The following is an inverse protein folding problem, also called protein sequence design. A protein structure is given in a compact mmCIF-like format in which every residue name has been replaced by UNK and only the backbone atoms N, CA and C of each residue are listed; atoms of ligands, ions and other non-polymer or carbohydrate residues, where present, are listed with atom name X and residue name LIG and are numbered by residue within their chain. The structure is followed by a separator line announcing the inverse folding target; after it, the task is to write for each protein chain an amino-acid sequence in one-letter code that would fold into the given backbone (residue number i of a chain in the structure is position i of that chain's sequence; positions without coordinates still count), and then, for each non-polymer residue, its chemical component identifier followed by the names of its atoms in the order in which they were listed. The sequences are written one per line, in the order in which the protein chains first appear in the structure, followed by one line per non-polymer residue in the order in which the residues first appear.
data_IF_690918447661
#
_entry.id   IF_690918447661
#
_cell.length_a   1.000
_cell.length_b   1.000
_cell.length_c   1.000
_cell.angle_alpha   90.00
_cell.angle_beta   90.00
_cell.angle_gamma   90.00
#
_symmetry.space_group_name_H-M   'P 1'
#
loop_
_entity.id
_entity.type
_entity.pdbx_description
1 polymer ?
#
# COMPACT_ATOMS: atom_id res chain seq x y z
N UNK A 1 -55.87 41.90 26.32
CA UNK A 1 -54.30 42.75 26.68
C UNK A 1 -53.37 41.75 26.39
N UNK A 2 -52.40 42.07 25.69
CA UNK A 2 -51.03 41.58 25.36
C UNK A 2 -50.97 40.40 24.82
N UNK A 3 -50.70 40.11 23.94
CA UNK A 3 -49.94 39.18 22.72
C UNK A 3 -48.43 39.03 23.29
N UNK A 4 -47.14 37.86 22.88
CA UNK A 4 -47.31 37.34 21.71
C UNK A 4 -46.30 36.03 21.89
N UNK A 5 -46.46 35.20 21.08
CA UNK A 5 -45.12 34.98 19.95
C UNK A 5 -45.23 33.57 20.26
N UNK A 6 -45.52 31.95 20.21
CA UNK A 6 -45.35 30.74 19.68
C UNK A 6 -44.88 30.71 18.57
N UNK A 7 -43.47 31.09 18.28
CA UNK A 7 -42.79 30.45 17.03
C UNK A 7 -42.16 28.72 16.76
N UNK A 8 -43.14 28.25 15.95
CA UNK A 8 -42.78 26.93 15.46
C UNK A 8 -41.52 27.24 14.79
N UNK A 9 -40.53 26.37 15.74
CA UNK A 9 -39.17 26.00 15.70
C UNK A 9 -39.48 24.59 14.48
N UNK A 10 -39.48 24.79 13.27
CA UNK A 10 -39.29 23.77 12.51
C UNK A 10 -37.56 23.16 12.59
N UNK A 11 -37.55 22.26 12.79
CA UNK A 11 -36.10 21.16 12.69
C UNK A 11 -36.15 20.11 13.45
N UNK A 12 -35.92 18.71 12.60
CA UNK A 12 -35.11 18.36 11.40
C UNK A 12 -35.31 17.11 10.86
N UNK A 13 -35.40 17.03 9.72
CA UNK A 13 -35.57 15.74 8.76
C UNK A 13 -34.03 16.10 8.39
N UNK A 14 -33.53 14.40 8.45
CA UNK A 14 -32.35 13.35 7.97
C UNK A 14 -31.27 13.48 8.72
N UNK A 15 -31.81 12.58 9.50
CA UNK A 15 -30.03 11.35 9.63
C UNK A 15 -29.85 10.78 8.13
N UNK A 16 -28.97 11.38 7.18
CA UNK A 16 -28.13 10.40 6.30
C UNK A 16 -27.49 9.82 6.80
N UNK A 17 -27.71 8.41 6.70
CA UNK A 17 -26.98 6.99 6.91
C UNK A 17 -25.41 7.74 7.15
N UNK A 18 -24.59 7.77 8.18
CA UNK A 18 -22.98 7.86 7.74
C UNK A 18 -22.86 6.98 7.14
N UNK A 19 -21.99 6.90 6.20
CA UNK A 19 -21.56 5.50 5.49
C UNK A 19 -19.99 5.71 6.44
N UNK A 20 -20.13 4.31 7.28
CA UNK A 20 -19.15 3.85 7.83
C UNK A 20 -18.06 2.59 6.97
N UNK A 21 -16.75 2.45 7.72
CA UNK A 21 -15.74 1.39 7.28
C UNK A 21 -16.28 0.19 8.44
N UNK A 22 -16.69 -0.67 7.75
CA UNK A 22 -16.87 -1.85 9.30
C UNK A 22 -15.76 -2.64 9.94
N UNK A 23 -15.89 -2.37 11.26
CA UNK A 23 -15.15 -2.79 11.72
C UNK A 23 -13.78 -2.14 11.86
N UNK A 24 -13.36 -1.14 11.22
CA UNK A 24 -11.92 -0.29 11.67
C UNK A 24 -11.64 0.06 12.71
N UNK A 25 -10.20 -0.18 12.91
CA UNK A 25 -9.44 0.24 13.85
C UNK A 25 -7.71 0.91 13.78
N UNK A 26 -7.89 1.80 13.95
CA UNK A 26 -6.58 2.83 13.72
C UNK A 26 -5.80 3.02 14.76
N UNK A 27 -4.50 2.80 14.90
CA UNK A 27 -3.48 3.64 15.52
C UNK A 27 -2.46 4.29 14.97
N UNK A 28 -2.60 6.10 15.73
CA UNK A 28 -1.99 6.89 14.73
C UNK A 28 -0.69 7.82 15.95
N UNK A 29 0.45 7.88 15.37
CA UNK A 29 1.74 8.20 16.43
C UNK A 29 2.07 9.50 15.38
N UNK A 30 1.88 10.01 16.29
CA UNK A 30 3.21 11.61 15.81
C UNK A 30 4.32 12.06 16.68
N UNK A 31 5.36 12.29 16.66
CA UNK A 31 6.36 12.61 17.63
C UNK A 31 7.28 13.41 16.47
N UNK A 32 7.49 14.80 17.97
CA UNK A 32 8.36 15.37 17.39
C UNK A 32 9.12 16.32 18.55
N UNK A 33 8.64 16.37 19.54
CA UNK A 33 9.36 16.80 20.88
C UNK A 33 9.60 15.99 21.95
N UNK A 34 10.88 15.39 20.93
CA UNK A 34 12.14 14.30 21.90
C UNK A 34 12.97 14.79 22.52
N UNK A 35 13.00 14.63 24.21
CA UNK A 35 13.59 14.49 25.16
C UNK A 35 15.03 14.53 25.44
N UNK A 36 15.56 13.39 24.85
CA UNK A 36 16.92 12.82 24.54
C UNK A 36 17.59 12.93 23.26
N UNK A 37 16.49 13.16 21.97
CA UNK A 37 17.17 13.16 20.27
C UNK A 37 16.55 14.47 19.84
N UNK A 38 17.33 14.78 19.31
CA UNK A 38 16.74 15.85 18.53
C UNK A 38 15.40 16.22 18.06
N UNK A 39 14.52 17.27 18.35
CA UNK A 39 13.19 17.00 17.73
C UNK A 39 12.78 17.30 16.06
N UNK A 40 11.70 17.30 16.07
CA UNK A 40 11.58 17.26 14.82
C UNK A 40 10.90 18.24 14.43
N UNK A 41 10.41 18.98 13.41
CA UNK A 41 9.25 20.16 12.93
C UNK A 41 8.26 19.59 13.61
N UNK A 42 6.81 20.63 13.83
CA UNK A 42 5.89 20.29 14.54
C UNK A 42 4.86 19.46 13.64
N UNK A 43 5.24 19.89 12.01
CA UNK A 43 4.46 19.22 11.02
C UNK A 43 4.55 17.82 11.22
N UNK A 44 5.28 16.87 11.89
CA UNK A 44 4.91 15.79 12.23
C UNK A 44 4.05 14.96 13.04
N UNK A 45 3.97 15.84 14.05
CA UNK A 45 2.29 15.97 15.08
C UNK A 45 0.86 16.19 14.32
N UNK A 46 1.21 17.64 13.69
CA UNK A 46 0.15 17.72 12.71
C UNK A 46 -0.18 17.07 11.33
N UNK A 47 0.42 16.09 10.95
CA UNK A 47 0.29 14.71 10.11
C UNK A 47 -0.15 13.77 10.77
N UNK A 48 -0.09 13.44 12.17
CA UNK A 48 -0.58 12.62 12.98
C UNK A 48 -1.83 13.03 13.42
N UNK A 49 -2.10 14.48 13.73
CA UNK A 49 -3.74 14.91 13.24
C UNK A 49 -4.38 14.76 12.63
N UNK A 50 -4.07 15.52 11.23
CA UNK A 50 -4.86 15.22 9.95
C UNK A 50 -4.71 13.58 9.48
N UNK A 51 -4.30 12.83 9.93
CA UNK A 51 -4.41 11.82 9.31
C UNK A 51 -5.78 10.87 10.60
N UNK A 52 -5.60 11.23 11.47
CA UNK A 52 -6.55 10.71 12.66
C UNK A 52 -7.89 11.42 11.87
N UNK A 53 -7.86 12.82 11.79
CA UNK A 53 -9.27 13.34 11.30
C UNK A 53 -9.61 12.79 9.93
N UNK A 54 -9.07 12.62 9.06
CA UNK A 54 -9.14 12.15 7.70
C UNK A 54 -10.13 10.51 8.15
N UNK A 55 -9.32 10.17 8.64
CA UNK A 55 -10.23 8.43 8.91
C UNK A 55 -11.26 8.54 9.96
N UNK A 56 -11.71 9.52 10.56
CA UNK A 56 -12.81 9.27 11.32
C UNK A 56 -13.81 10.23 10.72
N UNK A 57 -13.57 11.06 9.39
CA UNK A 57 -14.50 11.68 8.69
C UNK A 57 -15.36 10.67 8.09
N UNK A 58 -17.05 10.73 8.01
CA UNK A 58 -17.92 10.41 7.62
C UNK A 58 -18.03 10.13 6.04
N UNK A 59 -17.28 11.43 5.39
CA UNK A 59 -17.13 11.71 4.20
C UNK A 59 -15.97 10.89 3.02
N UNK A 60 -15.13 10.79 3.84
CA UNK A 60 -13.85 10.08 3.67
C UNK A 60 -13.23 8.97 3.92
N UNK A 61 -13.05 8.76 5.10
CA UNK A 61 -12.31 8.06 6.57
C UNK A 61 -13.68 6.97 6.90
N UNK A 62 -14.68 7.02 7.43
CA UNK A 62 -15.42 6.33 7.88
C UNK A 62 -15.07 5.45 8.95
N UNK A 63 -14.40 5.19 9.64
CA UNK A 63 -14.02 4.69 11.27
C UNK A 63 -14.70 5.60 12.28
N UNK A 64 -15.17 4.49 13.23
CA UNK A 64 -15.55 4.94 14.69
C UNK A 64 -14.15 5.78 15.20
N UNK A 65 -14.68 7.03 15.60
CA UNK A 65 -14.36 8.02 16.83
C UNK A 65 -13.50 7.21 17.84
N UNK A 66 -14.25 6.23 18.40
CA UNK A 66 -13.85 5.54 19.44
C UNK A 66 -12.83 4.33 19.34
N UNK A 67 -12.57 4.11 17.67
CA UNK A 67 -11.58 3.19 17.42
C UNK A 67 -10.41 3.47 16.56
N UNK A 68 -10.24 4.99 16.65
CA UNK A 68 -9.33 5.65 16.12
C UNK A 68 -8.37 5.86 17.79
N UNK A 69 -7.38 5.62 18.20
CA UNK A 69 -6.40 5.90 18.92
C UNK A 69 -4.79 7.06 18.51
N UNK A 70 -5.12 8.25 18.54
CA UNK A 70 -4.03 9.24 17.90
C UNK A 70 -2.70 9.10 20.06
N UNK A 71 -1.57 8.84 19.58
CA UNK A 71 -0.53 9.52 20.61
C UNK A 71 0.13 10.59 20.14
N UNK A 72 0.51 11.58 20.43
CA UNK A 72 1.09 12.83 20.46
C UNK A 72 1.99 12.80 21.45
N UNK A 73 3.50 13.23 21.24
CA UNK A 73 4.70 13.77 21.42
C UNK A 73 4.83 12.99 23.10
N UNK A 74 4.45 14.25 23.79
CA UNK A 74 4.34 13.56 25.70
C UNK A 74 3.61 12.60 25.71
N UNK A 75 2.58 11.97 24.86
CA UNK A 75 1.90 10.64 25.03
C UNK A 75 2.02 9.31 24.21
N UNK A 76 3.26 9.88 23.48
CA UNK A 76 3.90 8.13 22.37
C UNK A 76 5.16 7.90 23.55
N UNK A 77 4.66 7.62 24.99
CA UNK A 77 5.84 6.67 25.09
C UNK A 77 5.89 5.23 25.05
N UNK A 78 7.08 4.70 25.37
CA UNK A 78 7.25 3.42 24.48
C UNK A 78 6.41 2.48 25.43
N UNK A 79 5.87 2.61 26.98
CA UNK A 79 4.72 1.67 27.25
C UNK A 79 3.74 2.05 26.40
N UNK A 80 3.34 3.22 26.60
CA UNK A 80 1.65 3.74 25.99
C UNK A 80 1.95 3.35 24.06
N UNK A 81 3.13 3.11 23.55
CA UNK A 81 2.95 2.54 22.34
C UNK A 81 2.69 1.16 21.86
N UNK A 82 3.53 0.57 22.89
CA UNK A 82 3.17 -1.09 23.66
C UNK A 82 1.73 -1.14 23.89
N UNK A 83 1.12 -0.32 24.79
CA UNK A 83 -0.14 -0.60 25.28
C UNK A 83 -1.50 -0.52 24.16
N UNK A 84 -1.13 0.62 22.89
CA UNK A 84 -2.10 0.62 22.03
C UNK A 84 -1.83 -0.23 21.13
N UNK A 85 -0.85 -1.02 20.88
CA UNK A 85 -1.10 -2.42 19.99
C UNK A 85 -1.34 -3.50 20.57
N UNK A 86 -1.52 -3.51 22.21
CA UNK A 86 -1.82 -4.26 22.73
C UNK A 86 -3.55 -4.43 23.00
N UNK A 87 -3.99 -3.14 22.98
CA UNK A 87 -5.38 -3.01 22.94
C UNK A 87 -5.90 -3.13 21.07
N UNK A 88 -5.31 -2.70 20.44
CA UNK A 88 -5.77 -2.59 18.98
C UNK A 88 -5.68 -4.27 18.57
N UNK A 89 -5.05 -5.15 19.54
CA UNK A 89 -4.35 -6.76 19.43
C UNK A 89 -6.32 -7.16 20.08
N UNK A 90 -6.15 -7.18 21.16
CA UNK A 90 -7.27 -7.24 21.78
C UNK A 90 -9.25 -6.65 21.11
N UNK A 91 -9.23 -5.81 20.36
CA UNK A 91 -10.22 -5.05 20.02
C UNK A 91 -10.56 -5.65 18.38
N UNK A 92 -9.43 -5.69 17.57
CA UNK A 92 -9.66 -6.44 15.89
C UNK A 92 -9.82 -8.19 16.42
N UNK A 93 -10.71 -8.71 15.32
CA UNK A 93 -11.08 -9.97 15.25
C UNK A 93 -10.70 -10.22 13.76
N UNK A 94 -10.56 -11.58 12.87
CA UNK A 94 -10.70 -11.70 12.20
C UNK A 94 -10.97 -11.13 10.58
N UNK A 95 -12.57 -10.78 10.66
CA UNK A 95 -13.04 -9.70 10.19
C UNK A 95 -12.35 -8.30 10.27
N UNK A 96 -11.71 -7.89 10.94
CA UNK A 96 -11.12 -6.16 11.26
C UNK A 96 -10.05 -5.82 10.39
N UNK A 97 -9.94 -4.43 9.59
CA UNK A 97 -9.70 -3.93 9.16
C UNK A 97 -8.48 -2.90 10.28
N UNK A 98 -7.33 -3.19 10.37
CA UNK A 98 -6.07 -2.42 11.69
C UNK A 98 -5.65 -1.71 10.30
N UNK A 99 -5.19 -0.10 10.89
CA UNK A 99 -4.60 1.02 10.58
C UNK A 99 -3.10 1.28 11.53
N UNK A 100 -1.83 1.34 11.36
CA UNK A 100 -0.96 1.71 12.06
C UNK A 100 -0.15 2.83 11.05
N UNK A 101 -0.36 3.90 11.78
CA UNK A 101 0.61 4.86 11.40
C UNK A 101 1.40 5.66 12.47
N UNK A 102 2.95 5.52 11.73
CA UNK A 102 3.55 5.93 12.75
C UNK A 102 4.75 7.29 12.15
N UNK A 103 4.34 8.51 12.53
CA UNK A 103 5.72 9.85 11.85
C UNK A 103 6.40 10.17 13.17
N UNK A 104 7.65 10.09 13.04
CA UNK A 104 8.83 9.94 14.37
C UNK A 104 9.98 9.54 13.24
N UNK A 105 10.94 9.45 14.25
CA UNK A 105 12.36 9.40 14.09
C UNK A 105 12.78 7.22 14.30
N UNK A 106 13.75 6.97 13.50
CA UNK A 106 14.11 5.67 13.61
C UNK A 106 15.47 6.00 13.70
N UNK A 107 16.17 4.77 15.03
CA UNK A 107 17.27 4.82 15.17
C UNK A 107 17.72 3.08 14.84
N UNK A 108 19.15 2.84 14.60
CA UNK A 108 19.45 1.86 14.17
C UNK A 108 21.40 1.54 15.10
N UNK A 109 20.62 0.56 15.40
CA UNK A 109 22.40 -0.31 16.20
C UNK A 109 23.03 -1.06 15.08
N UNK A 110 24.40 -0.71 15.24
CA UNK A 110 24.97 -1.29 13.54
C UNK A 110 25.76 -2.38 13.95
N UNK A 111 26.17 -2.67 15.04
CA UNK A 111 27.03 -3.35 15.61
C UNK A 111 26.71 -3.60 16.99
N UNK A 112 27.42 -5.37 17.92
CA UNK A 112 26.73 -5.37 18.66
C UNK A 112 25.67 -6.69 19.12
N UNK A 113 25.82 -6.99 20.09
CA UNK A 113 24.70 -7.69 20.64
C UNK A 113 23.08 -6.74 20.00
N UNK A 114 22.59 -5.77 20.11
CA UNK A 114 21.83 -5.22 20.30
C UNK A 114 21.50 -4.93 19.28
N UNK A 115 22.09 -4.78 18.09
CA UNK A 115 22.63 -4.27 16.24
C UNK A 115 20.47 -4.84 15.75
N UNK A 116 20.30 -3.91 15.19
CA UNK A 116 18.86 -3.56 14.42
C UNK A 116 18.23 -2.50 14.27
N UNK A 117 17.40 -2.23 13.98
CA UNK A 117 16.67 -0.93 13.30
C UNK A 117 15.32 -1.01 14.76
N UNK A 118 15.19 0.59 15.15
CA UNK A 118 14.19 0.84 16.30
C UNK A 118 13.25 1.59 15.55
N UNK A 119 12.09 1.76 16.37
CA UNK A 119 11.05 3.45 16.51
C UNK A 119 11.60 3.72 17.60
N UNK A 120 11.66 4.83 17.69
CA UNK A 120 11.96 5.89 18.59
C UNK A 120 10.52 6.24 19.68
N UNK A 121 9.99 6.38 20.70
CA UNK A 121 9.13 6.65 21.38
C UNK A 121 9.68 8.16 22.17
N UNK A 122 8.92 9.15 22.48
CA UNK A 122 9.36 10.11 22.80
C UNK A 122 10.28 10.42 24.14
N UNK A 123 9.98 9.51 25.04
CA UNK A 123 11.03 8.82 25.45
C UNK A 123 12.11 7.94 25.10
N UNK A 124 12.79 7.66 24.01
CA UNK A 124 13.68 7.15 23.96
C UNK A 124 14.98 8.26 24.18
N UNK A 125 16.32 7.64 24.44
CA UNK A 125 17.74 8.03 24.85
C UNK A 125 18.11 7.28 23.80
N UNK A 126 18.82 7.85 22.94
CA UNK A 126 19.65 8.08 22.33
C UNK A 126 21.23 8.20 22.87
N UNK A 127 21.67 8.40 24.28
CA UNK A 127 22.56 9.04 24.55
C UNK A 127 23.81 7.45 24.73
N UNK A 128 23.10 6.17 24.59
CA UNK A 128 24.13 4.89 24.30
C UNK A 128 23.75 4.05 23.73
N UNK A 129 24.26 2.95 23.32
CA UNK A 129 23.36 2.02 22.41
C UNK A 129 22.02 0.92 22.86
N UNK A 130 22.77 0.93 25.08
CA UNK A 130 22.58 0.15 25.78
C UNK A 130 21.15 1.34 25.90
N UNK A 131 20.87 2.56 25.85
CA UNK A 131 20.01 3.37 26.58
C UNK A 131 18.85 2.96 25.54
N UNK A 132 19.69 2.74 23.94
CA UNK A 132 18.74 2.90 22.73
C UNK A 132 17.82 2.09 22.76
N UNK A 133 18.57 0.88 22.85
CA UNK A 133 17.93 -0.83 22.99
C UNK A 133 17.12 -0.39 23.84
N UNK A 134 17.21 0.20 25.27
CA UNK A 134 15.98 -0.11 26.27
C UNK A 134 14.83 0.64 26.03
N UNK A 135 15.52 1.61 25.21
CA UNK A 135 14.18 2.78 25.44
C UNK A 135 13.19 3.08 24.65
N UNK A 136 14.02 2.65 23.25
CA UNK A 136 13.35 2.15 21.85
C UNK A 136 12.13 0.84 21.50
N UNK A 137 11.78 0.62 20.56
CA UNK A 137 11.24 -0.24 20.26
C UNK A 137 11.87 -0.98 18.82
N UNK A 138 12.15 -1.87 18.81
CA UNK A 138 12.89 -3.01 17.96
C UNK A 138 12.25 -3.21 17.07
N UNK A 139 12.95 -3.55 15.36
CA UNK A 139 12.07 -3.99 14.55
C UNK A 139 11.53 -4.98 14.66
N UNK A 140 12.29 -6.06 15.90
CA UNK A 140 11.72 -7.68 16.42
C UNK A 140 10.71 -7.38 17.02
N UNK A 141 10.70 -6.81 17.76
CA UNK A 141 9.66 -6.23 18.76
C UNK A 141 8.17 -5.89 18.63
N UNK A 142 8.51 -5.03 17.53
CA UNK A 142 7.29 -4.08 16.52
C UNK A 142 6.37 -5.45 16.01
N UNK A 143 7.37 -6.06 15.07
CA UNK A 143 7.40 -7.36 14.19
C UNK A 143 6.18 -8.21 14.97
N UNK A 144 6.86 -8.77 16.55
CA UNK A 144 5.83 -9.67 17.23
C UNK A 144 4.40 -8.79 17.77
N UNK A 145 4.44 -7.52 18.06
CA UNK A 145 3.25 -6.96 18.55
C UNK A 145 2.58 -6.83 17.44
N UNK A 146 2.72 -6.45 15.81
CA UNK A 146 1.88 -6.39 15.02
C UNK A 146 1.56 -7.75 14.08
N UNK A 147 2.27 -8.31 14.25
CA UNK A 147 1.61 -10.02 14.19
C UNK A 147 0.96 -10.64 14.64
N UNK A 148 0.80 -9.89 16.24
CA UNK A 148 -0.22 -10.59 17.16
C UNK A 148 -1.31 -10.13 16.78
N UNK A 149 -1.43 -8.64 16.76
CA UNK A 149 -3.30 -7.87 16.01
C UNK A 149 -3.48 -9.22 15.11
N UNK A 150 -4.89 -9.42 15.62
CA UNK A 150 -6.11 -10.48 14.70
C UNK A 150 -6.82 -10.42 13.56
N UNK A 151 -6.50 -8.55 13.68
CA UNK A 151 -7.25 -7.95 11.84
C UNK A 151 -6.67 -9.08 10.77
N UNK A 152 -7.36 -9.61 9.94
CA UNK A 152 -6.76 -10.19 8.64
C UNK A 152 -6.51 -9.57 7.96
N UNK A 153 -7.05 -7.99 7.94
CA UNK A 153 -6.18 -6.92 6.93
C UNK A 153 -5.40 -5.62 8.08
N UNK A 154 -4.11 -5.68 7.57
CA UNK A 154 -3.46 -4.77 8.77
C UNK A 154 -2.37 -3.74 7.42
N UNK A 155 -2.24 -2.62 7.52
CA UNK A 155 -2.08 -1.52 6.51
C UNK A 155 -0.99 -0.73 7.70
N UNK A 156 0.54 -1.02 7.54
CA UNK A 156 1.22 -0.14 8.60
C UNK A 156 1.70 0.66 7.66
N UNK A 157 1.92 2.23 8.47
CA UNK A 157 2.53 3.40 7.64
C UNK A 157 3.32 3.70 8.26
N UNK A 158 4.97 3.86 7.92
CA UNK A 158 5.36 4.52 8.39
C UNK A 158 6.40 6.00 7.50
N UNK A 159 6.47 6.95 8.69
CA UNK A 159 6.75 7.79 7.78
C UNK A 159 7.85 8.76 8.52
N UNK A 160 9.03 8.20 8.71
CA UNK A 160 10.03 8.00 9.41
C UNK A 160 11.29 8.34 8.26
N UNK A 161 12.14 9.61 9.05
CA UNK A 161 12.89 10.87 8.03
C UNK A 161 14.25 9.92 8.43
N UNK A 162 15.11 10.24 7.05
CA UNK A 162 16.75 10.65 6.91
C UNK A 162 16.88 11.88 6.36
N UNK A 163 17.59 12.46 6.72
CA UNK A 163 17.68 14.34 5.88
C UNK A 163 18.65 14.76 4.68
N UNK A 164 18.35 15.36 3.94
CA UNK A 164 19.28 16.19 2.84
C UNK A 164 19.33 16.96 1.46
N UNK A 165 18.50 18.08 2.19
CA UNK A 165 18.72 18.74 0.78
C UNK A 165 17.67 20.06 0.40
N UNK A 166 17.46 21.55 0.25
CA UNK A 166 16.78 22.49 0.02
C UNK A 166 15.45 22.59 0.90
N UNK A 167 14.69 21.53 1.22
CA UNK A 167 14.00 21.92 2.40
C UNK A 167 14.41 22.10 4.10
N UNK A 168 13.71 21.93 4.99
CA UNK A 168 13.81 21.93 5.97
C UNK A 168 14.53 20.38 6.34
N UNK A 169 15.54 20.25 6.99
CA UNK A 169 15.80 18.85 6.80
C UNK A 169 14.93 17.65 7.99
N UNK A 170 14.25 16.60 8.54
CA UNK A 170 14.29 16.05 9.71
C UNK A 170 15.47 15.74 10.20
N UNK A 171 16.36 16.64 10.47
CA UNK A 171 18.32 16.28 10.97
C UNK A 171 18.08 15.04 12.34
N UNK A 172 19.66 14.98 12.32
CA UNK A 172 20.33 13.93 13.10
C UNK A 172 21.42 14.46 13.69
N UNK A 173 21.45 14.06 14.52
CA UNK A 173 23.17 14.60 15.28
C UNK A 173 23.81 13.46 15.18
N UNK A 174 25.17 13.43 14.98
CA UNK A 174 25.95 11.99 15.20
C UNK A 174 26.17 11.87 16.74
N UNK A 175 26.00 10.63 16.88
CA UNK A 175 26.32 10.06 18.52
C UNK A 175 27.80 9.56 18.61
N UNK A 176 28.90 10.11 19.17
CA UNK A 176 29.88 9.00 19.27
C UNK A 176 29.85 7.69 19.47
N UNK A 177 30.23 6.76 18.62
CA UNK A 177 29.71 5.13 18.86
C UNK A 177 28.79 4.80 18.29
N UNK A 178 27.77 5.42 17.79
CA UNK A 178 26.66 5.37 16.82
C UNK A 178 26.97 5.35 15.56
N UNK A 179 27.30 4.38 14.42
CA UNK A 179 27.10 5.19 13.27
C UNK A 179 26.31 4.93 12.40
N UNK A 180 25.89 6.81 12.20
CA UNK A 180 24.86 6.91 11.65
C UNK A 180 23.33 6.21 11.87
N UNK A 181 22.32 7.41 12.67
CA UNK A 181 21.08 7.16 12.19
C UNK A 181 20.28 7.08 11.37
N UNK A 182 20.18 5.87 10.38
CA UNK A 182 19.80 4.88 9.04
C UNK A 182 18.35 5.06 9.49
N UNK A 183 17.54 5.82 9.31
CA UNK A 183 16.24 5.83 9.73
C UNK A 183 15.73 4.81 8.57
N UNK A 184 14.33 3.63 9.04
CA UNK A 184 13.50 3.05 8.34
C UNK A 184 14.02 1.29 9.23
N UNK A 185 13.13 0.58 8.69
CA UNK A 185 13.18 -0.68 9.12
C UNK A 185 14.47 -1.75 8.08
N UNK A 186 14.75 -2.67 8.27
CA UNK A 186 15.80 -3.20 7.37
C UNK A 186 14.40 -4.00 6.20
N UNK A 187 15.24 -4.41 5.00
CA UNK A 187 14.50 -5.31 4.10
C UNK A 187 13.78 -6.55 4.41
N UNK A 188 14.79 -7.09 5.63
CA UNK A 188 14.49 -7.96 6.43
C UNK A 188 12.94 -7.69 7.08
N UNK A 189 13.51 -7.03 8.31
CA UNK A 189 12.15 -6.80 9.14
C UNK A 189 10.62 -5.99 8.36
N UNK A 190 10.96 -5.54 7.10
CA UNK A 190 9.46 -5.26 6.03
C UNK A 190 8.88 -6.49 5.96
N UNK A 191 9.74 -7.86 5.05
CA UNK A 191 9.54 -8.95 5.14
C UNK A 191 8.98 -9.59 5.87
N UNK A 192 9.19 -10.00 7.57
CA UNK A 192 8.92 -9.83 8.30
C UNK A 192 7.54 -9.62 8.98
N UNK A 193 7.13 -8.34 8.71
CA UNK A 193 6.46 -7.66 8.80
C UNK A 193 5.10 -7.71 8.13
N UNK A 194 5.61 -7.39 6.66
CA UNK A 194 4.90 -8.34 5.83
C UNK A 194 4.10 -9.63 5.73
N UNK A 195 4.92 -11.05 6.86
CA UNK A 195 4.69 -12.20 7.26
C UNK A 195 3.65 -12.34 7.70
N UNK A 196 2.76 -12.98 7.37
CA UNK A 196 1.20 -13.12 7.08
C UNK A 196 0.02 -12.86 6.41
N UNK A 197 -1.02 -13.41 6.18
CA UNK A 197 -2.03 -12.87 5.13
C UNK A 197 -2.57 -11.99 5.36
N UNK A 198 -2.95 -10.82 5.01
CA UNK A 198 -3.18 -9.41 4.41
C UNK A 198 -2.28 -8.42 5.10
N UNK A 199 -1.55 -8.80 5.24
CA UNK A 199 -0.42 -7.68 5.73
C UNK A 199 0.09 -6.37 4.70
N UNK A 200 0.27 -5.35 4.81
CA UNK A 200 0.46 -4.19 4.10
C UNK A 200 1.63 -3.57 4.70
N UNK A 201 2.77 -2.78 4.01
CA UNK A 201 3.59 -2.25 4.83
C UNK A 201 3.93 -0.76 3.52
N UNK A 202 3.49 0.59 3.60
CA UNK A 202 3.97 1.68 3.18
C UNK A 202 5.08 2.31 3.81
N UNK A 203 6.14 2.72 3.31
CA UNK A 203 7.12 3.87 3.96
C UNK A 203 7.21 4.74 3.25
N UNK A 204 7.28 5.91 3.57
CA UNK A 204 7.40 7.09 3.26
C UNK A 204 8.94 7.47 2.42
N UNK A 205 9.66 6.68 1.97
CA UNK A 205 11.29 6.32 1.61
C UNK A 205 11.86 4.97 1.15
N UNK A 206 12.78 5.38 1.00
CA UNK A 206 13.61 3.62 0.89
C UNK A 206 14.52 4.15 1.99
N UNK A 207 15.67 3.00 2.24
CA UNK A 207 16.32 3.11 3.54
C UNK A 207 17.84 3.90 3.19
N UNK A 208 17.96 4.66 1.92
CA UNK A 208 19.03 5.30 1.43
C UNK A 208 18.25 6.92 0.90
N UNK A 209 17.23 6.64 1.11
CA UNK A 209 16.13 8.42 0.50
C UNK A 209 15.83 8.75 1.76
N UNK A 210 15.81 10.08 1.53
CA UNK A 210 15.07 11.41 2.54
C UNK A 210 13.86 11.68 2.33
N UNK A 211 12.96 11.81 3.71
CA UNK A 211 11.33 12.25 3.63
C UNK A 211 11.26 13.71 3.97
N UNK A 212 10.62 14.31 2.92
CA UNK A 212 10.80 15.63 3.55
C UNK A 212 9.60 16.29 3.84
N UNK A 213 9.88 17.29 3.97
CA UNK A 213 8.67 18.87 4.25
C UNK A 213 9.05 19.55 3.41
N UNK A 214 8.22 19.87 2.44
CA UNK A 214 8.68 21.58 1.94
C UNK A 214 8.80 22.42 2.12
N UNK A 215 9.55 23.45 1.85
CA UNK A 215 9.17 24.80 2.33
C UNK A 215 7.93 25.48 2.36
N UNK A 216 7.47 25.92 3.11
CA UNK A 216 5.85 26.28 3.74
C UNK A 216 4.60 25.63 3.37
N UNK A 217 5.23 24.27 3.44
CA UNK A 217 3.83 23.08 3.57
C UNK A 217 3.58 22.64 4.60
N UNK A 218 2.19 22.65 4.95
CA UNK A 218 1.73 22.30 6.56
C UNK A 218 2.40 20.69 6.92
N UNK A 219 2.59 19.46 6.10
CA UNK A 219 2.44 18.45 5.92
C UNK A 219 3.95 18.02 4.83
N UNK A 220 4.63 16.41 6.01
CA UNK A 220 5.33 16.22 4.86
C UNK A 220 5.01 15.58 3.67
N UNK A 221 5.95 15.77 2.51
CA UNK A 221 5.32 15.55 1.08
C UNK A 221 4.46 14.01 1.25
N UNK A 222 5.34 12.76 1.80
CA UNK A 222 4.30 11.72 1.94
C UNK A 222 3.02 12.21 2.32
N UNK A 223 2.77 12.58 3.73
CA UNK A 223 1.99 12.56 4.26
C UNK A 223 0.92 13.57 3.34
N UNK A 224 1.53 14.76 2.85
CA UNK A 224 0.57 15.99 2.11
C UNK A 224 -0.44 14.62 0.88
N UNK A 225 0.32 13.80 0.55
CA UNK A 225 -0.19 13.01 -1.05
C UNK A 225 -1.37 11.67 -0.45
N UNK A 226 -0.59 11.38 0.72
CA UNK A 226 -1.44 10.56 1.74
C UNK A 226 -3.07 10.83 2.21
N UNK A 227 -2.82 12.23 2.74
CA UNK A 227 -4.32 13.23 3.06
C UNK A 227 -5.10 13.01 2.23
N UNK A 228 -4.37 13.27 0.60
CA UNK A 228 -5.15 13.57 -0.62
C UNK A 228 -5.35 12.26 -1.09
N UNK A 229 -5.01 11.44 -0.91
CA UNK A 229 -5.40 9.76 -1.44
C UNK A 229 -6.49 9.67 -0.51
N UNK A 230 -6.49 9.41 1.06
CA UNK A 230 -7.77 9.41 1.88
C UNK A 230 -8.79 9.53 1.58
N UNK A 231 -8.75 11.22 1.57
CA UNK A 231 -9.92 12.21 1.11
C UNK A 231 -10.51 12.19 -0.31
N UNK A 232 -9.97 10.86 -1.08
CA UNK A 232 -10.68 10.61 -2.38
C UNK A 232 -10.01 10.57 -3.46
N UNK A 233 -8.76 11.06 -3.76
CA UNK A 233 -7.49 11.51 -4.83
C UNK A 233 -7.38 10.48 -5.40
N UNK A 234 -7.79 9.32 -4.42
CA UNK A 234 -7.49 7.94 -4.97
C UNK A 234 -8.52 6.80 -4.53
N UNK A 235 -9.78 7.29 -4.88
CA UNK A 235 -11.60 6.68 -4.69
C UNK A 235 -11.71 5.89 -6.03
N UNK A 236 -11.97 4.63 -5.51
CA UNK A 236 -12.24 3.65 -6.60
C UNK A 236 -13.96 4.38 -7.06
N UNK A 237 -14.22 3.99 -8.55
CA UNK A 237 -15.69 3.65 -8.83
C UNK A 237 -17.03 3.70 -7.69
N UNK A 238 -16.80 2.87 -6.48
CA UNK A 238 -17.70 2.14 -6.00
C UNK A 238 -17.52 3.57 -4.94
N UNK A 239 -16.39 4.02 -4.87
CA UNK A 239 -16.34 4.97 -3.32
C UNK A 239 -15.84 4.20 -1.99
N UNK A 240 -14.81 3.64 -1.98
CA UNK A 240 -13.86 3.25 -1.29
C UNK A 240 -12.64 4.29 -1.66
N UNK A 241 -11.41 3.70 -1.22
CA UNK A 241 -10.27 4.00 -1.27
C UNK A 241 -9.76 2.59 -0.40
N UNK A 242 -8.89 1.97 -1.61
CA UNK A 242 -8.18 0.49 -1.24
C UNK A 242 -6.65 0.78 -1.34
N UNK A 243 -6.15 -0.29 -0.52
CA UNK A 243 -4.72 -0.05 -0.52
C UNK A 243 -3.69 -0.04 -1.86
N UNK A 244 -4.27 -0.48 -2.94
CA UNK A 244 -3.41 -0.26 -4.01
C UNK A 244 -3.28 1.09 -4.73
N UNK A 245 -5.01 1.68 -4.83
CA UNK A 245 -4.98 2.76 -5.67
C UNK A 245 -4.26 3.90 -4.51
N UNK A 246 -4.77 3.43 -3.30
CA UNK A 246 -3.96 4.63 -2.12
C UNK A 246 -2.35 4.95 -2.63
N UNK A 247 -1.91 3.02 -2.46
CA UNK A 247 -0.03 3.97 -2.87
C UNK A 247 -0.02 4.59 -3.82
N UNK A 248 -0.82 4.10 -5.62
CA UNK A 248 -0.57 4.64 -6.49
C UNK A 248 -0.55 5.81 -6.71
N UNK A 249 -1.33 6.85 -5.85
CA UNK A 249 -1.74 7.70 -5.88
C UNK A 249 -0.29 8.77 -4.98
N UNK A 250 -0.25 8.45 -3.93
CA UNK A 250 0.53 8.42 -3.36
C UNK A 250 2.03 8.28 -3.81
N UNK A 251 2.52 7.44 -4.50
CA UNK A 251 3.97 7.27 -5.02
C UNK A 251 3.87 7.90 -6.42
N UNK A 252 2.81 7.85 -7.25
CA UNK A 252 2.68 8.95 -8.10
C UNK A 252 3.38 10.21 -7.98
N UNK A 253 2.05 11.05 -6.88
CA UNK A 253 2.26 12.54 -6.22
C UNK A 253 4.12 12.76 -5.50
N UNK A 254 4.00 12.19 -5.00
CA UNK A 254 5.44 12.37 -4.81
C UNK A 254 6.40 12.42 -5.22
N UNK A 255 6.60 11.55 -6.72
CA UNK A 255 7.38 12.04 -7.96
C UNK A 255 7.21 12.71 -8.43
N UNK A 256 6.07 13.13 -8.90
CA UNK A 256 5.93 14.29 -9.85
C UNK A 256 6.58 15.41 -9.10
N UNK A 257 6.06 15.73 -7.59
CA UNK A 257 6.68 16.53 -6.78
C UNK A 257 8.21 16.66 -7.31
N UNK A 258 9.19 16.34 -7.89
CA UNK A 258 10.31 16.52 -8.53
C UNK A 258 11.48 15.99 -7.46
N UNK A 259 11.25 15.32 -6.59
CA UNK A 259 12.33 15.02 -5.56
C UNK A 259 12.45 13.67 -5.41
N UNK A 260 13.75 13.54 -4.89
CA UNK A 260 14.62 11.77 -4.84
C UNK A 260 13.85 10.98 -3.47
N UNK A 261 12.58 11.19 -2.87
CA UNK A 261 11.85 10.44 -2.68
C UNK A 261 10.74 9.19 -3.35
N UNK A 262 11.23 7.81 -2.62
CA UNK A 262 10.25 6.61 -3.04
C UNK A 262 10.28 6.43 -2.39
N UNK A 263 8.14 6.41 -2.10
CA UNK A 263 7.81 5.90 -1.12
C UNK A 263 8.14 4.03 -1.39
N UNK A 264 7.80 3.27 -0.96
CA UNK A 264 8.20 1.21 -0.90
C UNK A 264 6.87 1.05 -0.11
N UNK A 265 6.64 -0.17 -0.72
CA UNK A 265 5.48 -0.83 -0.91
C UNK A 265 5.98 -2.14 -0.94
N UNK A 266 5.13 -2.78 0.71
CA UNK A 266 5.78 -4.06 0.44
C UNK A 266 3.91 -4.97 1.29
N UNK A 267 4.03 -6.07 0.60
CA UNK A 267 2.71 -6.70 1.34
C UNK A 267 3.00 -8.03 1.02
N UNK A 268 1.73 -8.58 1.83
CA UNK A 268 1.72 -10.15 1.92
C UNK A 268 -0.06 -10.89 1.89
N UNK A 269 -0.46 -10.24 0.54
CA UNK A 269 -1.99 -10.22 1.19
C UNK A 269 -2.58 -10.74 -0.85
N UNK A 270 -3.69 -11.42 -0.80
CA UNK A 270 -4.56 -11.94 -1.39
C UNK A 270 -5.70 -11.05 -1.95
N UNK A 271 -5.39 -9.94 -0.90
CA UNK A 271 -7.14 -8.96 -1.11
C UNK A 271 -6.95 -7.28 -1.11
N UNK A 272 -7.11 -6.59 -1.91
CA UNK A 272 -7.34 -5.21 -2.47
C UNK A 272 -8.21 -4.82 -1.28
N UNK A 273 -7.91 -4.69 -0.05
CA UNK A 273 -9.11 -3.93 0.68
C UNK A 273 -9.30 -2.61 1.29
N UNK A 274 -10.64 -2.32 1.90
CA UNK A 274 -10.68 -0.45 1.76
C UNK A 274 -9.95 -0.26 3.19
N UNK A 275 -9.23 0.49 3.01
CA UNK A 275 -8.75 1.07 3.96
C UNK A 275 -9.71 3.08 4.28
N UNK A 276 -10.43 3.29 3.55
CA UNK A 276 -11.42 4.69 3.56
C UNK A 276 -12.23 4.63 2.92
N UNK A 277 -13.12 5.28 2.93
CA UNK A 277 -14.15 5.51 1.96
C UNK A 277 -13.53 6.78 0.88
N UNK A 278 -14.51 6.22 -0.04
CA UNK A 278 -13.96 7.62 -1.29
C UNK A 278 -15.19 8.83 -0.58
N UNK A 279 -15.48 9.89 -0.86
CA UNK A 279 -16.11 11.06 -1.00
C UNK A 279 -17.80 10.39 -2.18
N UNK A 280 -18.81 9.94 -1.43
CA UNK A 280 -20.06 9.78 -2.75
C UNK A 280 -19.81 10.32 -3.71
N UNK A 281 -19.35 9.66 -5.18
CA UNK A 281 -19.19 9.94 -6.53
C UNK A 281 -19.86 11.08 -6.76
N UNK A 282 -19.27 11.96 -7.47
CA UNK A 282 -19.75 12.87 -8.75
C UNK A 282 -20.01 11.34 -9.52
N UNK A 283 -20.89 11.84 -10.17
CA UNK A 283 -21.14 10.85 -11.24
C UNK A 283 -20.32 10.21 -12.18
N UNK A 284 -20.74 9.14 -12.44
CA UNK A 284 -20.05 8.23 -13.00
C UNK A 284 -19.27 9.21 -14.62
N UNK A 285 -18.24 9.23 -14.13
CA UNK A 285 -17.77 8.92 -15.98
C UNK A 285 -18.32 8.41 -16.93
N UNK A 286 -19.32 8.75 -17.32
CA UNK A 286 -19.50 8.04 -18.14
C UNK A 286 -19.01 8.79 -19.25
N UNK A 287 -17.97 8.31 -19.79
CA UNK A 287 -17.78 8.35 -21.02
C UNK A 287 -16.34 7.06 -21.65
N UNK A 288 -16.63 6.17 -22.30
CA UNK A 288 -15.59 4.79 -22.52
C UNK A 288 -14.40 5.13 -22.47
N UNK A 289 -13.54 4.44 -21.40
CA UNK A 289 -12.08 4.82 -22.00
C UNK A 289 -12.14 3.54 -22.77
N UNK A 290 -12.04 3.49 -23.84
CA UNK A 290 -11.75 2.62 -24.89
C UNK A 290 -10.52 1.78 -24.06
N UNK A 291 -11.04 0.56 -24.31
CA UNK A 291 -9.72 -0.30 -23.93
C UNK A 291 -8.80 -0.27 -25.01
N UNK A 292 -7.85 0.57 -24.71
CA UNK A 292 -6.64 0.80 -25.52
C UNK A 292 -5.81 -0.57 -26.37
N UNK A 293 -5.52 -1.22 -25.06
CA UNK A 293 -4.94 -2.63 -25.04
C UNK A 293 -5.88 -4.01 -25.53
N UNK A 294 -5.06 -4.63 -26.16
CA UNK A 294 -5.81 -6.49 -26.04
C UNK A 294 -5.81 -7.27 -24.86
N UNK A 295 -3.97 -6.75 -24.98
CA UNK A 295 -3.73 -7.99 -23.85
C UNK A 295 -2.73 -7.27 -22.82
N UNK A 296 -2.72 -7.59 -21.78
CA UNK A 296 -1.90 -6.92 -20.32
C UNK A 296 -0.61 -8.13 -20.31
N UNK A 297 0.54 -8.30 -20.48
CA UNK A 297 1.24 -9.27 -20.09
C UNK A 297 2.10 -9.30 -18.92
N UNK A 298 2.17 -9.73 -17.90
CA UNK A 298 2.41 -9.88 -16.59
C UNK A 298 3.38 -11.81 -16.64
N UNK A 299 4.90 -10.69 -16.13
CA UNK A 299 5.79 -12.34 -16.34
C UNK A 299 6.65 -11.73 -15.18
N UNK A 300 7.61 -12.48 -15.12
CA UNK A 300 9.00 -12.62 -13.80
C UNK A 300 9.64 -12.23 -14.98
N UNK A 301 10.71 -11.02 -14.13
CA UNK A 301 12.17 -10.70 -14.66
C UNK A 301 13.02 -12.38 -15.92
N UNK A 302 12.66 -12.96 -14.92
CA UNK A 302 13.40 -14.17 -15.61
C UNK A 302 13.01 -15.17 -17.08
N UNK A 303 11.75 -14.60 -16.98
CA UNK A 303 10.67 -14.98 -18.38
C UNK A 303 11.11 -13.69 -19.40
N UNK A 304 12.12 -12.55 -19.29
CA UNK A 304 11.98 -11.59 -19.99
C UNK A 304 12.21 -11.73 -21.99
N UNK A 305 13.27 -13.12 -21.89
CA UNK A 305 13.67 -13.67 -23.29
C UNK A 305 12.77 -14.18 -23.94
N UNK A 306 11.76 -15.32 -23.30
CA UNK A 306 10.52 -15.75 -23.78
C UNK A 306 9.29 -14.49 -24.43
N UNK A 307 9.25 -13.87 -23.15
CA UNK A 307 8.07 -12.94 -23.55
C UNK A 307 8.63 -11.83 -24.59
N UNK A 308 9.69 -11.44 -24.72
CA UNK A 308 10.03 -10.46 -25.70
C UNK A 308 10.05 -11.03 -26.89
N UNK A 309 10.90 -12.44 -27.17
CA UNK A 309 11.58 -13.27 -28.10
C UNK A 309 10.06 -14.42 -29.02
N UNK A 310 9.55 -14.82 -28.06
CA UNK A 310 8.70 -15.54 -28.47
C UNK A 310 7.28 -15.26 -28.38
N UNK A 311 6.56 -14.61 -27.28
CA UNK A 311 5.56 -14.03 -26.98
C UNK A 311 4.43 -12.66 -27.84
N UNK A 312 5.19 -12.10 -27.48
CA UNK A 312 5.04 -10.18 -27.95
C UNK A 312 4.73 -10.88 -29.22
N UNK A 313 6.07 -10.80 -30.26
CA UNK A 313 5.71 -10.79 -31.30
C UNK A 313 5.26 -11.84 -32.37
N UNK A 314 4.62 -13.30 -31.39
CA UNK A 314 3.26 -13.96 -31.84
C UNK A 314 1.94 -13.26 -31.54
N UNK A 315 1.64 -12.87 -30.09
CA UNK A 315 0.59 -11.96 -30.38
C UNK A 315 0.60 -10.81 -31.34
N UNK A 316 0.85 -10.03 -31.85
CA UNK A 316 0.68 -8.98 -32.82
C UNK A 316 1.19 -9.15 -33.68
N UNK A 317 1.97 -10.39 -34.60
CA UNK A 317 1.64 -10.97 -35.44
C UNK A 317 0.22 -11.54 -35.86
N UNK A 318 -0.40 -11.87 -34.73
CA UNK A 318 -2.32 -12.05 -34.56
C UNK A 318 -3.19 -10.61 -34.62
N UNK A 319 -2.50 -9.55 -34.47
CA UNK A 319 -3.04 -8.07 -34.75
C UNK A 319 -3.39 -7.86 -32.99
N UNK A 320 -2.54 -7.91 -32.08
CA UNK A 320 -3.24 -7.40 -31.12
C UNK A 320 -1.94 -6.84 -30.06
N UNK A 321 -2.63 -5.65 -29.83
CA UNK A 321 -1.82 -4.15 -29.21
C UNK A 321 -1.50 -5.06 -27.51
N UNK A 322 -0.27 -5.18 -27.53
CA UNK A 322 0.24 -6.06 -26.39
C UNK A 322 1.08 -5.04 -25.41
N UNK A 323 0.54 -4.97 -24.08
CA UNK A 323 1.15 -3.93 -23.09
C UNK A 323 2.11 -4.83 -21.85
N UNK A 324 2.98 -4.46 -21.35
CA UNK A 324 3.65 -5.18 -20.15
C UNK A 324 4.35 -3.91 -19.49
N UNK A 325 4.30 -4.25 -18.10
CA UNK A 325 5.09 -3.43 -16.79
C UNK A 325 5.75 -2.38 -16.83
N UNK A 326 6.89 -2.74 -18.64
CA UNK A 326 8.11 -2.29 -18.45
C UNK A 326 7.48 -1.11 -19.75
N UNK A 327 6.67 -1.44 -20.41
CA UNK A 327 6.24 -0.92 -21.63
C UNK A 327 6.09 0.82 -21.38
N UNK A 328 7.08 1.55 -22.83
CA UNK A 328 7.22 2.97 -22.32
C UNK A 328 5.54 3.79 -22.54
N UNK A 329 4.84 3.27 -22.81
CA UNK A 329 3.28 3.72 -22.65
C UNK A 329 2.96 3.53 -21.23
N UNK A 330 3.21 2.86 -20.33
CA UNK A 330 2.84 2.61 -19.20
C UNK A 330 4.57 3.59 -17.91
N UNK A 331 4.12 4.87 -17.97
CA UNK A 331 4.89 5.94 -17.22
C UNK A 331 6.66 5.19 -16.86
N UNK A 332 7.25 5.78 -17.64
CA UNK A 332 8.46 5.52 -17.58
C UNK A 332 9.18 5.93 -16.15
N UNK A 333 8.98 4.70 -15.27
CA UNK A 333 9.62 5.25 -14.05
C UNK A 333 8.90 4.99 -13.07
N UNK A 334 7.20 4.41 -13.27
CA UNK A 334 6.41 4.11 -12.63
C UNK A 334 6.88 2.83 -11.30
N UNK A 335 6.31 2.60 -10.22
CA UNK A 335 6.21 1.09 -9.28
C UNK A 335 5.81 -0.03 -10.45
N UNK A 336 6.59 -1.06 -10.39
CA UNK A 336 5.93 -1.77 -11.18
C UNK A 336 4.14 -2.25 -10.64
N UNK A 337 4.03 -2.13 -9.26
CA UNK A 337 2.70 -2.79 -9.36
C UNK A 337 1.64 -1.53 -9.51
N UNK A 338 1.85 -0.35 -10.16
CA UNK A 338 1.04 0.50 -10.32
C UNK A 338 0.61 0.80 -11.91
N UNK A 339 2.20 0.15 -12.58
CA UNK A 339 1.90 0.05 -14.09
C UNK A 339 1.30 -1.59 -14.33
N UNK A 340 1.02 -2.51 -13.24
CA UNK A 340 0.70 -3.51 -13.48
C UNK A 340 -0.80 -3.34 -13.20
N UNK A 341 -1.30 -2.28 -12.50
CA UNK A 341 -2.33 -2.16 -12.40
C UNK A 341 -3.49 -1.24 -13.57
N UNK A 342 -2.96 -0.14 -13.85
CA UNK A 342 -3.45 0.11 -15.24
C UNK A 342 -2.90 -0.56 -16.67
N UNK A 343 -2.15 -1.45 -16.89
CA UNK A 343 -1.87 -2.43 -17.49
C UNK A 343 -3.35 -3.07 -17.65
N UNK A 344 -3.55 -4.01 -16.23
CA UNK A 344 -5.00 -4.47 -16.56
C UNK A 344 -5.93 -3.76 -16.46
N UNK A 345 -6.42 -3.00 -16.30
CA UNK A 345 -7.43 -1.69 -16.57
C UNK A 345 -7.80 -1.01 -17.89
N UNK A 346 -6.47 -0.72 -18.57
CA UNK A 346 -6.56 -0.43 -19.97
C UNK A 346 -6.70 -1.50 -20.91
N UNK A 347 -6.58 -2.64 -20.73
CA UNK A 347 -6.32 -3.99 -21.35
C UNK A 347 -7.92 -4.73 -21.47
N UNK A 348 -8.08 -5.59 -22.71
CA UNK A 348 -8.92 -6.11 -22.55
C UNK A 348 -9.25 -7.95 -22.12
N UNK A 349 -7.97 -8.03 -21.78
CA UNK A 349 -7.37 -9.06 -21.21
C UNK A 349 -5.93 -9.01 -20.42
N UNK A 350 -5.77 -9.98 -19.08
CA UNK A 350 -4.41 -10.04 -18.61
C UNK A 350 -4.13 -11.62 -18.79
N UNK A 351 -2.95 -11.71 -19.30
CA UNK A 351 -2.25 -12.43 -19.60
C UNK A 351 -1.18 -13.17 -18.49
N UNK A 352 -1.37 -14.02 -17.93
CA UNK A 352 -0.06 -14.27 -16.55
C UNK A 352 0.84 -15.60 -17.12
N UNK A 353 1.93 -15.13 -17.48
CA UNK A 353 3.13 -16.33 -17.73
C UNK A 353 3.54 -17.02 -16.45
N UNK A 354 2.91 -18.16 -16.73
CA UNK A 354 3.38 -18.71 -14.96
C UNK A 354 4.27 -19.48 -15.30
N UNK A 355 5.59 -19.43 -14.58
CA UNK A 355 7.06 -20.16 -14.64
C UNK A 355 7.23 -20.05 -12.80
N UNK A 356 7.82 -20.98 -12.31
CA UNK A 356 9.12 -20.88 -11.31
C UNK A 356 9.32 -19.40 -10.39
N UNK A 357 10.03 -19.06 -11.76
CA UNK A 357 10.73 -17.67 -11.03
C UNK A 357 9.12 -16.71 -10.60
N UNK A 358 7.79 -16.49 -11.67
CA UNK A 358 6.95 -16.27 -11.51
C UNK A 358 6.00 -16.34 -10.27
N UNK A 359 5.89 -17.87 -9.69
CA UNK A 359 5.37 -17.83 -8.47
C UNK A 359 6.31 -17.55 -7.12
N UNK A 360 7.88 -17.42 -7.53
CA UNK A 360 8.59 -17.22 -6.58
C UNK A 360 8.00 -15.78 -6.05
N UNK A 361 8.22 -14.90 -7.06
CA UNK A 361 8.11 -13.23 -7.23
C UNK A 361 6.83 -12.50 -5.91
N UNK A 362 7.32 -11.96 -4.67
CA UNK A 362 5.76 -11.56 -4.24
C UNK A 362 5.29 -10.58 -5.25
N UNK A 363 6.12 -10.24 -5.97
CA UNK A 363 4.69 -8.85 -6.99
C UNK A 363 4.03 -9.76 -7.72
N UNK A 364 4.42 -10.79 -8.47
CA UNK A 364 3.43 -11.89 -9.38
C UNK A 364 2.12 -12.12 -8.51
N UNK A 365 2.15 -12.34 -7.35
CA UNK A 365 1.11 -12.73 -6.11
C UNK A 365 0.57 -11.56 -6.55
N UNK A 366 1.08 -10.44 -6.21
CA UNK A 366 0.22 -8.65 -6.48
C UNK A 366 -0.72 -8.30 -7.71
N UNK A 367 0.34 -8.98 -8.74
CA UNK A 367 -0.12 -7.94 -9.93
C UNK A 367 -1.64 -9.52 -10.21
N UNK A 368 -1.08 -10.63 -9.60
CA UNK A 368 -2.49 -11.62 -10.06
C UNK A 368 -3.79 -10.96 -9.02
N UNK A 369 -3.52 -10.73 -7.88
CA UNK A 369 -4.59 -10.62 -6.91
C UNK A 369 -5.23 -8.74 -7.18
N UNK A 370 -4.54 -8.02 -7.81
CA UNK A 370 -5.23 -7.16 -9.05
C UNK A 370 -5.50 -7.52 -10.21
N UNK A 371 -5.34 -8.24 -10.83
CA UNK A 371 -6.11 -9.17 -11.87
C UNK A 371 -7.44 -9.31 -11.56
N UNK A 372 -7.59 -9.78 -10.64
CA UNK A 372 -8.63 -10.99 -10.30
C UNK A 372 -10.05 -9.98 -9.61
N UNK A 373 -9.18 -9.09 -8.48
CA UNK A 373 -9.97 -8.19 -7.96
C UNK A 373 -10.67 -7.47 -9.28
N UNK A 374 -10.19 -6.68 -9.99
CA UNK A 374 -10.53 -5.71 -11.26
C UNK A 374 -11.67 -6.72 -12.19
N UNK A 375 -11.08 -8.06 -12.48
CA UNK A 375 -11.83 -8.98 -12.55
C UNK A 375 -13.21 -9.01 -12.15
N UNK A 376 -13.58 -9.57 -11.22
CA UNK A 376 -14.36 -9.72 -10.14
C UNK A 376 -15.40 -8.25 -10.22
N UNK A 377 -14.55 -7.20 -9.90
CA UNK A 377 -15.52 -5.78 -9.72
C UNK A 377 -16.12 -5.55 -10.63
N UNK A 378 -15.21 -5.85 -11.91
CA UNK A 378 -16.08 -5.60 -13.35
C UNK A 378 -17.05 -6.65 -13.62
N UNK A 379 -17.22 -7.67 -13.06
CA UNK A 379 -17.87 -8.91 -13.34
C UNK A 379 -16.98 -9.62 -15.23
N UNK A 380 -16.27 -9.40 -15.30
CA UNK A 380 -15.88 -9.75 -16.50
C UNK A 380 -14.52 -10.63 -15.88
N UNK A 381 -13.89 -11.74 -16.30
CA UNK A 381 -13.14 -12.88 -15.92
C UNK A 381 -12.39 -12.72 -17.05
N UNK A 382 -10.94 -11.80 -16.97
CA UNK A 382 -10.04 -11.20 -17.95
C UNK A 382 -9.30 -12.03 -18.11
N UNK A 383 -8.90 -12.90 -17.12
CA UNK A 383 -7.47 -13.48 -16.96
C UNK A 383 -7.23 -14.90 -17.28
N UNK A 384 -5.92 -15.14 -18.22
CA UNK A 384 -5.70 -15.94 -18.90
C UNK A 384 -4.49 -16.64 -18.61
N UNK A 385 -4.08 -17.74 -17.91
CA UNK A 385 -2.92 -18.12 -17.79
C UNK A 385 -2.02 -18.97 -19.28
N UNK A 386 -0.93 -18.72 -18.99
CA UNK A 386 0.19 -19.62 -19.93
C UNK A 386 1.10 -20.01 -18.93
N UNK A 387 1.62 -21.55 -18.92
CA UNK A 387 2.36 -22.00 -18.02
C UNK A 387 3.74 -22.43 -18.78
N UNK A 388 4.83 -22.10 -18.17
CA UNK A 388 6.17 -21.87 -19.63
C UNK A 388 6.60 -24.02 -19.24
N UNK A 389 6.11 -24.51 -18.09
CA UNK A 389 6.73 -25.67 -17.89
C UNK A 389 5.57 -26.80 -17.01
N UNK A 390 5.41 -27.97 -16.62
CA UNK A 390 4.42 -29.37 -16.28
C UNK A 390 3.98 -28.42 -15.33
N UNK A 391 2.55 -28.74 -14.46
CA UNK A 391 2.16 -28.17 -13.57
C UNK A 391 2.85 -29.40 -12.45
N UNK A 392 2.89 -30.27 -12.97
CA UNK A 392 3.30 -31.12 -11.64
C UNK A 392 4.78 -30.69 -10.82
N UNK A 393 5.58 -30.08 -11.55
CA UNK A 393 6.85 -29.61 -10.76
C UNK A 393 6.18 -28.12 -10.20
N UNK A 394 5.00 -27.73 -10.17
CA UNK A 394 4.96 -26.10 -10.04
C UNK A 394 3.72 -26.30 -8.99
N UNK A 395 3.71 -26.20 -7.50
CA UNK A 395 3.23 -25.73 -6.87
C UNK A 395 2.23 -24.55 -6.78
N UNK A 396 1.29 -24.51 -7.43
CA UNK A 396 0.43 -23.79 -8.26
C UNK A 396 -0.83 -23.39 -7.58
N UNK A 397 -1.18 -21.78 -7.07
CA UNK A 397 -2.26 -21.08 -6.23
C UNK A 397 -3.86 -21.86 -6.55
N UNK A 398 -4.41 -22.19 -5.33
CA UNK A 398 -5.90 -22.62 -6.39
C UNK A 398 -6.48 -21.75 -6.99
N UNK A 399 -6.62 -20.45 -6.68
CA UNK A 399 -6.58 -19.43 -7.86
C UNK A 399 -6.65 -19.87 -8.96
N UNK A 400 -5.17 -20.55 -9.81
CA UNK A 400 -4.94 -20.44 -10.30
C UNK A 400 -5.38 -21.83 -11.56
N UNK A 401 -5.43 -23.01 -10.68
CA UNK A 401 -5.88 -24.45 -10.48
C UNK A 401 -7.58 -24.50 -11.38
N UNK A 402 -7.99 -23.00 -11.09
CA UNK A 402 -9.90 -23.44 -11.52
C UNK A 402 -9.62 -22.46 -13.03
N UNK A 403 -8.52 -21.81 -13.17
CA UNK A 403 -8.60 -21.04 -14.65
C UNK A 403 -8.03 -22.60 -15.78
N UNK A 404 -8.55 -22.21 -16.78
CA UNK A 404 -7.78 -23.55 -17.84
C UNK A 404 -6.44 -22.53 -18.49
N UNK A 405 -5.46 -23.01 -17.55
CA UNK A 405 -4.06 -22.44 -18.55
C UNK A 405 -3.89 -23.05 -19.74
N UNK A 406 -3.46 -22.04 -20.73
CA UNK A 406 -2.39 -22.81 -21.79
C UNK A 406 -1.44 -23.16 -20.96
N UNK A 407 -1.22 -24.60 -21.62
CA UNK A 407 0.20 -25.16 -21.25
C UNK A 407 1.32 -25.75 -22.37
N UNK A 408 2.20 -24.23 -22.73
CA UNK A 408 3.45 -24.11 -23.50
C UNK A 408 4.30 -25.21 -23.44
N UNK A 409 4.50 -25.84 -22.58
CA UNK A 409 5.59 -27.15 -22.40
C UNK A 409 4.90 -28.97 -22.63
N UNK A 410 3.04 -28.41 -22.77
CA UNK A 410 2.63 -29.93 -22.92
C UNK A 410 2.71 -30.34 -24.30
N UNK A 411 3.73 -31.46 -24.23
CA UNK A 411 3.93 -32.78 -25.32
C UNK A 411 3.20 -32.38 -26.75
N UNK A 412 1.81 -32.23 -26.41
CA UNK A 412 1.13 -32.37 -28.12
C UNK A 412 0.09 -31.04 -28.13
N UNK A 413 0.10 -30.27 -27.41
CA UNK A 413 -1.35 -29.35 -27.36
C UNK A 413 0.29 -27.97 -26.46
N UNK A 414 0.79 -28.13 -26.68
CA UNK A 414 2.22 -26.92 -26.35
C UNK A 414 2.62 -26.14 -27.64
N UNK A 415 4.05 -25.41 -27.48
CA UNK A 415 4.32 -24.80 -28.32
C UNK A 415 3.12 -23.33 -29.27
N UNK A 416 3.46 -23.50 -30.08
CA UNK A 416 2.62 -22.96 -31.31
C UNK A 416 0.88 -22.92 -30.85
N UNK A 417 0.79 -23.87 -30.72
CA UNK A 417 -0.82 -24.70 -30.24
C UNK A 417 -1.36 -23.63 -28.81
N UNK A 418 -0.31 -23.94 -28.07
CA UNK A 418 -0.60 -22.99 -26.50
C UNK A 418 -0.93 -21.98 -27.40
N UNK A 419 0.15 -20.96 -27.75
CA UNK A 419 -0.19 -19.73 -28.55
C UNK A 419 -1.29 -19.19 -28.83
N UNK A 420 -1.81 -19.96 -30.22
CA UNK A 420 -2.90 -19.95 -30.62
C UNK A 420 -3.92 -19.86 -30.13
N UNK A 421 -4.13 -21.03 -28.89
CA UNK A 421 -5.64 -20.88 -27.87
C UNK A 421 -5.07 -19.97 -27.23
N UNK A 422 -4.28 -18.75 -26.57
CA UNK A 422 -3.81 -18.05 -25.82
C UNK A 422 -4.40 -16.50 -27.03
N UNK A 423 -4.42 -16.81 -28.37
CA UNK A 423 -4.64 -15.61 -29.16
C UNK A 423 -6.78 -16.10 -29.25
N UNK A 424 -7.16 -16.90 -29.41
CA UNK A 424 -8.71 -17.40 -29.11
C UNK A 424 -9.01 -16.71 -28.07
N UNK A 425 -8.75 -17.41 -27.15
CA UNK A 425 -9.10 -16.75 -25.64
C UNK A 425 -8.97 -14.88 -25.69
N UNK A 426 -8.04 -14.38 -26.15
CA UNK A 426 -7.81 -13.15 -25.97
C UNK A 426 -8.93 -12.22 -26.94
N UNK A 427 -9.43 -12.70 -28.04
CA UNK A 427 -10.02 -12.70 -29.04
C UNK A 427 -11.52 -12.73 -28.88
N UNK A 428 -11.85 -13.62 -28.09
CA UNK A 428 -13.17 -13.76 -27.32
C UNK A 428 -14.05 -12.09 -26.86
N UNK A 429 -15.10 -12.58 -27.27
CA UNK A 429 -16.11 -11.25 -26.69
C UNK A 429 -15.75 -11.14 -25.13
N UNK A 430 -15.68 -10.04 -24.64
CA UNK A 430 -15.69 -9.80 -22.61
C UNK A 430 -17.22 -9.57 -22.71
N UNK A 431 -17.41 -10.52 -22.07
CA UNK A 431 -19.08 -11.20 -21.64
C UNK A 431 -19.21 -9.56 -21.16
N UNK A 432 -20.18 -8.75 -21.48
CA UNK A 432 -20.82 -7.73 -20.49
C UNK A 432 -22.13 -8.70 -19.57
N UNK A 433 -22.14 -8.26 -18.46
CA UNK A 433 -23.86 -8.38 -17.69
C UNK A 433 -24.06 -7.11 -17.37
#
# INVERSE_FOLDING_TARGET
MSDPGGVMEGNVPRMKNARQLHDAHALVIGISAYGHVNPLPRAVVHDAEQIREALIDPACGGYEDGRVTLLRDGEATGAAIRGALEELKARCGPGSTALVYFSGHGGSITSGPRVGQYLLPVDADGSSQDSLAGTGISGDELTGLLSAVRAKRLLVILDCCHAGGVGEPKAIVPVEGLDGFKAGLSGADYERLAAGEGRVIFAAARRDEVSWVLRHDANSLFTKHLLAGLRGAAASKDGFVRIFELFEYVARAVRDAGGRQRPVFKCQTEDNFAVALGPGAPAAREKGEELDDDVYVSFAPEDLRFVYETLIPYLERAGLRVVTTDSGTLDLGGYPVANAARGIERSKRTLLVVSEAYLREHYAALETTLAIQLGIDQGKYRLIPLTLRRPRDLEMPLLLRNLQAADYAHPYTGGEKALERVVQAIKLPVRSM
#
